data_IF_513545833300
#
_entry.id   IF_513545833300
#
_cell.length_a   1.000
_cell.length_b   1.000
_cell.length_c   1.000
_cell.angle_alpha   90.00
_cell.angle_beta   90.00
_cell.angle_gamma   90.00
#
_symmetry.space_group_name_H-M   'P 1'
#
loop_
_entity.id
_entity.type
_entity.pdbx_description
1 polymer ?
#
# COMPACT_ATOMS: atom_id res chain seq x y z
N UNK A 1 -1.01 1.21 -11.37
CA UNK A 1 -1.47 -0.08 -10.80
C UNK A 1 -2.74 -0.12 -10.19
N UNK A 2 -3.73 1.11 -9.74
CA UNK A 2 -4.94 1.78 -8.73
C UNK A 2 -5.99 0.42 -9.24
N UNK A 3 -6.16 0.16 -10.60
CA UNK A 3 -7.45 -0.58 -10.99
C UNK A 3 -7.18 -2.31 -11.19
N UNK A 4 -5.64 -2.86 -10.55
CA UNK A 4 -6.00 -3.79 -10.37
C UNK A 4 -6.48 -4.43 -9.00
N UNK A 5 -6.21 -3.51 -7.65
CA UNK A 5 -6.60 -3.49 -6.32
C UNK A 5 -7.95 -3.60 -5.83
N UNK A 6 -9.08 -2.82 -6.83
CA UNK A 6 -10.41 -2.51 -6.66
C UNK A 6 -10.77 -3.70 -7.69
N UNK A 7 -10.43 -4.45 -8.30
CA UNK A 7 -11.08 -5.37 -8.93
C UNK A 7 -10.60 -7.10 -8.33
N UNK A 8 -10.35 -6.87 -7.16
CA UNK A 8 -10.97 -8.79 -6.01
C UNK A 8 -12.58 -8.98 -5.91
N UNK A 9 -12.81 -9.09 -6.81
CA UNK A 9 -14.70 -9.69 -6.95
C UNK A 9 -14.63 -10.33 -6.16
N UNK A 10 -13.89 -11.45 -5.24
CA UNK A 10 -14.33 -12.70 -4.75
C UNK A 10 -12.58 -12.70 -3.72
N UNK A 11 -13.36 -12.93 -2.61
CA UNK A 11 -11.92 -13.60 -1.38
C UNK A 11 -11.40 -14.88 -1.08
N UNK A 12 -10.24 -14.45 -1.50
CA UNK A 12 -9.88 -15.73 -1.66
C UNK A 12 -9.75 -16.50 0.34
N UNK A 13 -10.05 -17.93 0.54
CA UNK A 13 -10.53 -18.61 1.43
C UNK A 13 -9.71 -18.49 2.02
N UNK A 14 -8.55 -18.13 2.89
CA UNK A 14 -7.71 -17.74 3.53
C UNK A 14 -7.97 -18.83 4.79
N UNK A 15 -9.15 -18.15 5.53
CA UNK A 15 -9.62 -19.59 6.63
C UNK A 15 -9.36 -21.05 6.95
N UNK A 16 -9.41 -21.16 5.47
CA UNK A 16 -9.00 -22.95 5.13
C UNK A 16 -7.90 -23.54 4.75
N UNK A 17 -6.83 -22.40 4.73
CA UNK A 17 -5.54 -22.35 4.16
C UNK A 17 -4.39 -22.20 4.80
N UNK A 18 -3.67 -23.13 5.56
CA UNK A 18 -2.17 -22.90 6.41
C UNK A 18 -1.73 -21.48 5.14
N UNK A 19 -1.30 -20.68 6.41
CA UNK A 19 0.08 -20.41 5.37
C UNK A 19 1.17 -20.20 5.05
N UNK A 20 1.34 -20.35 4.01
CA UNK A 20 2.95 -20.92 3.32
C UNK A 20 2.59 -22.30 2.59
N UNK A 21 1.22 -22.66 2.80
CA UNK A 21 0.96 -23.63 1.95
C UNK A 21 0.90 -23.43 0.35
N UNK A 22 1.19 -24.71 -0.19
CA UNK A 22 0.99 -25.11 -1.60
C UNK A 22 -0.21 -25.21 -2.05
N UNK A 23 -0.75 -24.62 -3.25
CA UNK A 23 -2.01 -24.51 -3.68
C UNK A 23 -2.34 -24.59 -5.24
N UNK A 24 -3.01 -25.63 -5.63
CA UNK A 24 -3.26 -25.80 -6.77
C UNK A 24 -5.15 -24.89 -6.89
N UNK A 25 -4.87 -23.94 -8.42
CA UNK A 25 -6.03 -22.90 -8.55
C UNK A 25 -6.84 -23.54 -9.31
N UNK A 26 -8.19 -23.99 -9.15
CA UNK A 26 -8.81 -25.05 -10.20
C UNK A 26 -10.54 -23.91 -10.64
N UNK A 27 -9.99 -23.57 -11.92
CA UNK A 27 -10.85 -22.24 -12.60
C UNK A 27 -10.71 -21.33 -12.61
N UNK A 28 -10.74 -20.44 -13.71
CA UNK A 28 -9.94 -19.16 -13.54
C UNK A 28 -10.61 -18.27 -14.74
N UNK A 29 -11.99 -18.52 -14.19
CA UNK A 29 -12.90 -17.11 -14.89
C UNK A 29 -12.27 -16.12 -13.61
N UNK A 30 -13.46 -15.51 -13.47
CA UNK A 30 -13.88 -13.92 -12.67
C UNK A 30 -13.31 -13.91 -11.59
N UNK A 31 -13.82 -15.56 -10.45
CA UNK A 31 -13.27 -15.98 -9.57
C UNK A 31 -11.83 -16.82 -8.93
N UNK A 32 -11.22 -17.26 -10.39
CA UNK A 32 -10.01 -17.37 -9.60
C UNK A 32 -8.73 -16.70 -10.08
N UNK A 33 -9.46 -15.56 -11.09
CA UNK A 33 -8.52 -14.40 -11.19
C UNK A 33 -8.51 -13.50 -10.40
N UNK A 34 -9.44 -13.38 -9.22
CA UNK A 34 -9.27 -12.75 -8.35
C UNK A 34 -9.08 -13.39 -7.22
N UNK A 35 -8.88 -14.88 -7.08
CA UNK A 35 -8.15 -15.59 -6.32
C UNK A 35 -6.43 -15.56 -6.44
N UNK A 36 -6.15 -15.89 -7.88
CA UNK A 36 -4.90 -15.48 -8.21
C UNK A 36 -3.87 -14.07 -7.74
N UNK A 37 -4.86 -13.15 -7.92
CA UNK A 37 -4.43 -11.72 -7.87
C UNK A 37 -4.12 -11.52 -6.42
N UNK A 38 -4.90 -12.04 -5.57
CA UNK A 38 -4.70 -12.20 -4.29
C UNK A 38 -3.21 -13.18 -3.59
N UNK A 39 -3.34 -14.58 -4.01
CA UNK A 39 -2.23 -15.00 -4.23
C UNK A 39 -0.99 -14.58 -4.40
N UNK A 40 -0.80 -13.84 -5.35
CA UNK A 40 0.37 -13.13 -5.70
C UNK A 40 0.66 -11.96 -5.11
N UNK A 41 -0.54 -10.74 -4.58
CA UNK A 41 -0.06 -9.85 -3.87
C UNK A 41 0.01 -10.09 -2.48
N UNK A 42 -0.52 -11.13 -1.88
CA UNK A 42 -0.50 -11.23 -0.06
C UNK A 42 0.68 -12.34 0.13
N UNK A 43 1.36 -12.88 -0.98
CA UNK A 43 2.18 -14.13 -0.43
C UNK A 43 1.79 -15.15 0.50
N UNK A 44 0.73 -14.91 0.51
CA UNK A 44 0.05 -15.86 1.22
C UNK A 44 0.26 -17.50 1.38
N UNK A 45 0.36 -17.90 0.31
CA UNK A 45 0.60 -19.35 -0.02
C UNK A 45 1.26 -19.42 -1.17
N UNK A 46 1.92 -20.61 -1.83
CA UNK A 46 2.47 -20.39 -3.01
C UNK A 46 1.85 -21.08 -4.22
N UNK A 47 1.54 -20.71 -4.93
CA UNK A 47 0.60 -21.18 -6.34
C UNK A 47 1.41 -22.03 -6.96
N UNK A 48 0.94 -23.26 -6.89
CA UNK A 48 1.50 -24.31 -7.34
C UNK A 48 1.26 -24.75 -8.81
N UNK A 49 0.15 -24.60 -9.19
CA UNK A 49 -0.46 -24.89 -10.21
C UNK A 49 -2.01 -24.08 -10.43
N UNK A 50 -2.04 -23.67 -11.94
CA UNK A 50 -3.78 -23.44 -12.29
C UNK A 50 -4.57 -24.11 -13.35
N UNK A 51 -5.32 -24.87 -13.11
CA UNK A 51 -5.81 -26.01 -14.20
C UNK A 51 -7.41 -24.93 -14.48
N UNK A 52 -7.75 -25.15 -15.76
CA UNK A 52 -9.22 -24.89 -15.69
C UNK A 52 -9.92 -26.08 -16.94
N UNK A 53 -11.21 -26.50 -16.84
CA UNK A 53 -11.74 -27.60 -17.44
C UNK A 53 -11.97 -26.78 -19.11
N UNK A 54 -11.99 -25.01 -19.34
CA UNK A 54 -12.51 -24.37 -20.37
C UNK A 54 -11.59 -24.38 -21.45
N UNK A 55 -10.45 -24.44 -20.60
CA UNK A 55 -8.85 -24.51 -21.53
C UNK A 55 -8.96 -24.94 -22.20
N UNK A 56 -8.67 -25.18 -23.92
CA UNK A 56 -8.70 -26.06 -24.88
C UNK A 56 -7.32 -26.69 -24.78
N UNK A 57 -6.01 -25.73 -24.66
CA UNK A 57 -4.70 -26.04 -24.25
C UNK A 57 -4.57 -25.35 -23.57
N UNK A 58 -2.71 -25.59 -23.01
CA UNK A 58 -2.14 -24.64 -21.96
C UNK A 58 -2.18 -23.23 -22.35
N UNK A 59 -2.26 -22.59 -21.87
CA UNK A 59 -2.69 -20.80 -22.14
C UNK A 59 -2.09 -19.70 -21.32
N UNK A 60 -1.50 -18.63 -21.38
CA UNK A 60 -0.67 -17.92 -20.27
C UNK A 60 -1.38 -16.53 -19.98
N UNK A 61 -1.88 -16.20 -18.84
CA UNK A 61 -2.45 -15.48 -18.26
C UNK A 61 -1.39 -14.00 -17.99
N UNK A 62 -1.42 -12.65 -18.62
CA UNK A 62 0.00 -11.81 -18.20
C UNK A 62 1.04 -12.66 -18.63
N UNK A 63 0.83 -13.35 -19.57
CA UNK A 63 2.32 -13.95 -20.16
C UNK A 63 3.25 -14.51 -19.13
N UNK A 64 3.26 -15.03 -17.43
CA UNK A 64 3.71 -15.08 -16.67
C UNK A 64 2.95 -16.42 -16.40
N UNK A 65 1.88 -16.40 -15.65
CA UNK A 65 0.70 -17.57 -15.28
C UNK A 65 0.38 -18.65 -16.48
N UNK A 66 0.76 -20.31 -16.17
CA UNK A 66 0.27 -20.92 -17.14
C UNK A 66 -0.85 -21.69 -16.76
N UNK A 67 -1.59 -21.78 -17.61
CA UNK A 67 -3.13 -22.33 -17.31
C UNK A 67 -3.64 -23.22 -17.97
N UNK A 68 -2.89 -24.75 -17.62
CA UNK A 68 -3.42 -25.94 -17.92
C UNK A 68 -4.32 -26.82 -18.11
N UNK A 69 -4.78 -27.68 -18.41
CA UNK A 69 -5.63 -28.19 -18.60
C UNK A 69 -6.35 -29.13 -17.45
N UNK A 70 -7.65 -29.54 -16.79
CA UNK A 70 -8.03 -30.08 -15.92
C UNK A 70 -7.16 -31.24 -15.56
N UNK A 71 -7.15 -32.40 -16.44
CA UNK A 71 -6.30 -33.62 -16.78
C UNK A 71 -5.19 -33.46 -16.38
N UNK A 72 -4.20 -32.26 -16.35
CA UNK A 72 -2.86 -32.44 -16.38
C UNK A 72 -2.70 -31.85 -14.87
N UNK A 73 -3.55 -31.62 -14.25
CA UNK A 73 -3.40 -31.55 -12.36
C UNK A 73 -2.70 -32.51 -12.00
N UNK A 74 -1.24 -32.04 -11.06
CA UNK A 74 -0.04 -32.31 -10.44
C UNK A 74 0.05 -31.95 -9.39
N UNK A 75 -0.88 -33.42 -8.68
CA UNK A 75 -1.17 -33.24 -7.12
C UNK A 75 -0.09 -34.12 -6.64
N UNK A 76 0.59 -33.61 -5.98
CA UNK A 76 1.59 -34.67 -5.28
C UNK A 76 1.70 -35.30 -3.84
N UNK A 77 0.72 -34.97 -3.40
CA UNK A 77 -0.10 -34.54 -1.92
C UNK A 77 0.27 -33.76 -0.77
N UNK A 78 0.25 -32.72 -1.37
CA UNK A 78 0.93 -31.46 -0.44
C UNK A 78 -0.33 -30.24 -0.53
N UNK A 79 -0.08 -30.50 -1.37
CA UNK A 79 -1.25 -29.16 -1.89
C UNK A 79 -2.34 -28.98 -1.93
N UNK A 80 -2.97 -27.72 -1.18
CA UNK A 80 -4.76 -27.57 -1.37
C UNK A 80 -5.25 -27.00 -2.93
N UNK A 81 -6.50 -27.57 -3.31
CA UNK A 81 -7.19 -27.50 -4.63
C UNK A 81 -8.18 -26.68 -4.12
N UNK A 82 -7.73 -25.33 -4.56
CA UNK A 82 -8.82 -24.33 -4.28
C UNK A 82 -10.03 -24.59 -5.61
N UNK A 83 -10.96 -24.49 -5.51
CA UNK A 83 -12.20 -24.59 -6.39
C UNK A 83 -12.80 -23.36 -6.39
N UNK A 84 -12.23 -22.63 -7.98
CA UNK A 84 -12.86 -21.20 -7.64
C UNK A 84 -13.47 -20.91 -8.50
N UNK A 85 -15.34 -21.50 -8.51
CA UNK A 85 -16.43 -21.53 -9.28
C UNK A 85 -17.66 -21.54 -8.19
N UNK A 86 -18.62 -20.03 -8.99
CA UNK A 86 -19.42 -19.54 -8.12
C UNK A 86 -20.69 -20.59 -8.25
N UNK A 87 -21.13 -21.42 -9.19
CA UNK A 87 -22.00 -22.62 -9.17
C UNK A 87 -21.98 -23.27 -8.70
N UNK A 88 -22.76 -23.92 -7.79
CA UNK A 88 -22.92 -24.80 -6.97
C UNK A 88 -22.89 -26.14 -7.55
N UNK A 89 -23.60 -26.16 -8.82
CA UNK A 89 -23.62 -27.38 -9.18
C UNK A 89 -22.42 -28.01 -10.00
N UNK A 90 -21.79 -27.20 -10.67
CA UNK A 90 -20.31 -27.36 -11.53
C UNK A 90 -19.39 -27.37 -10.37
N UNK A 91 -19.42 -26.59 -9.28
CA UNK A 91 -18.31 -26.66 -8.22
C UNK A 91 -18.52 -28.18 -7.25
N UNK A 92 -19.75 -28.76 -7.56
CA UNK A 92 -19.89 -30.16 -6.69
C UNK A 92 -19.29 -31.26 -8.05
N UNK A 93 -19.70 -31.37 -9.17
CA UNK A 93 -19.08 -31.98 -9.90
C UNK A 93 -17.84 -32.00 -9.77
N UNK A 94 -16.94 -30.70 -9.68
CA UNK A 94 -15.56 -30.92 -9.87
C UNK A 94 -14.95 -31.37 -8.32
N UNK A 95 -15.21 -31.44 -7.35
CA UNK A 95 -15.41 -31.99 -6.31
C UNK A 95 -15.30 -33.47 -6.32
N UNK A 96 -16.34 -34.03 -7.07
CA UNK A 96 -16.62 -35.17 -7.19
C UNK A 96 -15.51 -35.93 -7.87
N UNK A 97 -15.02 -35.35 -9.18
CA UNK A 97 -14.16 -35.45 -10.14
C UNK A 97 -12.36 -35.62 -9.59
N UNK A 98 -12.14 -34.92 -8.31
CA UNK A 98 -10.98 -34.66 -7.78
C UNK A 98 -10.56 -35.44 -7.11
N UNK A 99 -11.92 -36.21 -6.25
CA UNK A 99 -12.10 -37.07 -5.12
C UNK A 99 -11.53 -38.63 -5.99
N UNK A 100 -12.23 -38.38 -7.69
CA UNK A 100 -12.46 -39.63 -8.43
C UNK A 100 -10.57 -39.58 -8.71
N UNK A 101 -10.11 -38.76 -8.23
CA UNK A 101 -8.35 -38.32 -8.70
C UNK A 101 -7.69 -39.33 -7.79
N UNK A 102 -8.24 -39.13 -6.57
CA UNK A 102 -7.22 -39.73 -5.32
C UNK A 102 -6.75 -38.48 -4.49
N UNK A 103 -7.19 -36.81 -4.65
CA UNK A 103 -7.09 -36.04 -3.83
C UNK A 103 -8.28 -35.96 -2.47
N UNK A 104 -7.50 -36.03 -1.36
CA UNK A 104 -8.43 -35.85 -0.25
C UNK A 104 -9.42 -35.08 0.13
N UNK A 105 -10.82 -35.12 0.43
CA UNK A 105 -11.79 -33.93 0.52
C UNK A 105 -11.42 -32.98 1.68
N UNK A 106 -10.22 -33.54 2.41
CA UNK A 106 -9.80 -32.29 3.97
C UNK A 106 -9.11 -31.62 2.76
N UNK A 107 -8.40 -31.86 1.32
CA UNK A 107 -7.44 -31.21 0.64
C UNK A 107 -8.58 -30.57 -0.27
N UNK A 108 -9.26 -30.60 -0.59
CA UNK A 108 -10.26 -29.89 -1.51
C UNK A 108 -11.00 -28.49 -0.73
N UNK A 109 -10.85 -27.30 -1.33
CA UNK A 109 -11.10 -26.55 -0.88
C UNK A 109 -12.55 -25.65 -1.84
N UNK A 110 -13.70 -25.89 -1.42
CA UNK A 110 -14.86 -25.67 -2.14
C UNK A 110 -16.03 -24.69 -1.40
N UNK A 111 -15.65 -24.16 -0.81
CA UNK A 111 -16.57 -23.02 -0.70
C UNK A 111 -16.97 -22.01 -1.12
N UNK A 112 -18.24 -21.81 -1.39
CA UNK A 112 -19.10 -20.91 -2.13
C UNK A 112 -18.39 -19.46 -2.25
N UNK A 113 -18.03 -19.48 -3.57
CA UNK A 113 -17.04 -18.11 -3.29
C UNK A 113 -17.98 -16.33 -3.04
N UNK A 114 -17.08 -15.69 -1.83
CA UNK A 114 -17.84 -14.89 -1.52
C UNK A 114 -17.88 -13.71 -2.52
N UNK A 115 -18.42 -12.98 -2.53
CA UNK A 115 -18.33 -11.72 -3.22
C UNK A 115 -18.00 -10.67 -2.26
N UNK A 116 -16.36 -10.26 -2.39
CA UNK A 116 -15.76 -8.71 -1.46
C UNK A 116 -16.94 -8.14 -1.39
N UNK A 117 -17.69 -7.68 -0.26
CA UNK A 117 -17.92 -6.61 0.14
C UNK A 117 -16.99 -6.00 1.15
N UNK A 118 -16.73 -4.70 0.65
CA UNK A 118 -15.53 -4.00 1.27
C UNK A 118 -15.53 -4.35 3.02
N UNK A 119 -16.70 -5.03 3.77
CA UNK A 119 -16.58 -5.06 4.99
C UNK A 119 -15.92 -6.46 4.96
N UNK A 120 -16.52 -7.65 4.26
CA UNK A 120 -15.91 -9.17 4.43
C UNK A 120 -14.43 -9.33 4.01
N UNK A 121 -13.67 -8.14 2.79
CA UNK A 121 -12.15 -7.74 2.52
C UNK A 121 -11.47 -7.39 4.26
N UNK A 122 -12.10 -6.39 4.86
CA UNK A 122 -10.92 -5.70 5.95
C UNK A 122 -11.28 -6.75 7.20
N UNK A 123 -12.31 -7.98 7.16
CA UNK A 123 -12.04 -8.54 8.43
C UNK A 123 -10.87 -9.46 7.99
N UNK A 124 -10.67 -9.64 6.95
CA UNK A 124 -9.99 -11.19 6.10
C UNK A 124 -8.53 -10.51 6.13
N UNK A 125 -7.98 -9.01 6.26
CA UNK A 125 -6.74 -8.25 6.06
C UNK A 125 -6.86 -8.22 7.55
N UNK A 126 -7.26 -8.26 8.29
CA UNK A 126 -6.74 -8.29 10.19
C UNK A 126 -5.92 -9.27 10.79
N UNK A 127 -5.44 -8.80 10.87
CA UNK A 127 -4.14 -9.96 11.40
C UNK A 127 -4.35 -9.77 13.16
N UNK A 128 -4.30 -10.56 13.97
CA UNK A 128 -3.83 -10.64 14.94
C UNK A 128 -3.03 -11.35 16.10
N UNK A 129 -1.70 -10.66 16.22
CA UNK A 129 -1.25 -11.61 16.51
C UNK A 129 -0.54 -11.34 18.43
N UNK A 130 -0.29 -12.07 19.39
CA UNK A 130 0.61 -11.51 20.44
C UNK A 130 1.53 -11.35 20.31
N UNK A 131 2.77 -11.11 21.13
CA UNK A 131 4.02 -10.76 20.88
C UNK A 131 4.72 -12.00 21.23
N UNK A 132 4.15 -12.68 21.85
CA UNK A 132 4.68 -14.38 21.66
C UNK A 132 4.84 -15.05 20.49
N UNK A 133 3.93 -14.64 19.25
CA UNK A 133 4.42 -14.98 17.45
C UNK A 133 5.02 -14.93 16.71
N UNK A 134 5.88 -13.56 17.26
CA UNK A 134 6.93 -13.32 16.97
C UNK A 134 8.53 -13.85 17.23
N UNK A 135 9.36 -13.84 16.52
CA UNK A 135 10.78 -14.25 17.19
C UNK A 135 11.28 -12.81 17.63
N UNK A 136 12.58 -12.99 18.41
CA UNK A 136 13.45 -12.33 18.96
C UNK A 136 13.89 -10.64 17.70
N UNK A 137 14.17 -11.06 16.54
CA UNK A 137 14.18 -10.65 15.40
C UNK A 137 13.60 -9.69 15.04
N UNK A 138 12.50 -10.16 14.67
CA UNK A 138 11.09 -9.77 14.05
C UNK A 138 10.54 -8.26 15.36
N UNK A 139 10.54 -8.66 16.83
CA UNK A 139 10.72 -7.82 18.01
C UNK A 139 11.37 -6.79 17.93
N UNK A 140 12.57 -7.03 17.42
CA UNK A 140 13.64 -5.56 17.48
C UNK A 140 13.74 -4.98 16.39
N UNK A 141 12.76 -5.69 15.26
CA UNK A 141 12.71 -4.30 13.72
C UNK A 141 11.40 -4.25 14.03
N UNK A 142 10.31 -4.26 14.86
CA UNK A 142 9.24 -3.85 14.73
C UNK A 142 9.30 -2.23 15.75
N UNK A 143 10.34 -2.88 17.19
CA UNK A 143 10.30 -2.02 17.64
C UNK A 143 11.28 -0.57 17.38
N UNK A 144 11.81 -0.90 16.59
CA UNK A 144 13.31 -0.21 15.94
C UNK A 144 12.47 0.98 14.95
N UNK A 145 11.46 0.31 13.82
CA UNK A 145 10.74 0.75 12.84
C UNK A 145 9.72 1.93 13.66
N UNK A 146 9.19 1.16 14.53
CA UNK A 146 8.35 1.96 15.38
C UNK A 146 9.08 3.25 15.84
N UNK A 147 10.36 3.29 16.81
CA UNK A 147 11.49 4.78 17.14
C UNK A 147 11.71 5.33 15.87
N UNK A 148 12.10 4.53 14.75
CA UNK A 148 11.92 5.50 13.42
C UNK A 148 10.90 6.52 13.16
N UNK A 149 10.04 5.84 13.25
CA UNK A 149 8.51 6.54 12.83
C UNK A 149 8.13 7.43 14.36
N UNK A 150 9.26 8.19 15.42
CA UNK A 150 8.56 8.83 16.37
C UNK A 150 8.02 10.44 16.05
N UNK A 151 6.89 10.33 16.63
CA UNK A 151 6.14 11.68 15.85
C UNK A 151 6.82 12.63 16.74
N UNK A 152 7.03 14.01 16.42
CA UNK A 152 7.51 14.71 16.53
C UNK A 152 6.16 15.81 17.20
N UNK A 153 5.68 16.07 18.49
CA UNK A 153 5.08 16.28 19.13
C UNK A 153 4.66 18.18 18.91
N UNK A 154 3.63 18.45 17.97
CA UNK A 154 3.76 19.97 17.61
C UNK A 154 2.05 20.54 17.82
N UNK A 155 2.29 21.90 17.99
CA UNK A 155 1.08 22.72 17.84
C UNK A 155 -0.15 21.81 16.86
N UNK A 156 -1.17 21.45 17.44
CA UNK A 156 -2.32 20.87 16.47
C UNK A 156 -2.98 21.97 16.16
N UNK A 157 -2.93 23.10 16.33
CA UNK A 157 -3.95 24.04 15.79
C UNK A 157 -3.79 24.28 14.47
N UNK A 158 -2.31 24.02 13.42
CA UNK A 158 -2.08 24.25 12.54
C UNK A 158 -2.46 23.13 11.29
N UNK A 159 -2.48 22.00 11.46
CA UNK A 159 -2.63 21.02 11.26
C UNK A 159 -4.41 21.19 10.30
N UNK A 160 -3.79 20.95 8.97
CA UNK A 160 -5.24 21.37 7.86
C UNK A 160 -5.30 19.48 7.03
N UNK A 161 -6.47 19.56 6.23
CA UNK A 161 -6.95 18.79 5.53
C UNK A 161 -6.53 19.35 4.07
N UNK A 162 -6.01 18.62 3.11
CA UNK A 162 -5.90 19.34 1.91
C UNK A 162 -6.67 18.16 1.00
N UNK A 163 -7.30 18.41 -0.06
CA UNK A 163 -7.44 17.70 -0.91
C UNK A 163 -9.47 16.77 -0.27
N UNK A 164 -9.55 15.76 -0.66
CA UNK A 164 -10.58 14.73 -0.53
C UNK A 164 -11.20 14.58 0.87
N UNK A 165 -12.46 14.51 1.13
CA UNK A 165 -12.93 13.74 2.48
C UNK A 165 -12.71 12.08 1.79
N UNK A 166 -11.45 11.57 2.43
CA UNK A 166 -11.41 10.16 2.52
C UNK A 166 -10.19 9.92 1.74
N UNK A 167 -9.91 9.01 0.86
CA UNK A 167 -8.73 8.66 0.00
C UNK A 167 -8.60 9.83 -1.24
N UNK A 168 -7.18 9.91 -1.15
CA UNK A 168 -6.57 11.50 -2.09
C UNK A 168 -6.49 12.88 -1.22
N UNK A 169 -7.15 12.76 0.07
CA UNK A 169 -6.99 13.88 1.12
C UNK A 169 -5.74 13.41 1.92
N UNK A 170 -4.98 14.54 2.30
CA UNK A 170 -3.49 14.19 3.35
C UNK A 170 -3.68 15.37 4.29
N UNK A 171 -3.14 15.53 5.15
CA UNK A 171 -2.77 16.47 6.59
C UNK A 171 -1.24 17.12 6.20
N UNK A 172 -1.68 17.90 6.06
CA UNK A 172 -0.07 19.19 6.19
C UNK A 172 -0.57 20.44 7.49
N UNK A 173 0.42 20.72 7.38
CA UNK A 173 0.75 21.92 7.94
C UNK A 173 0.20 23.43 7.39
N UNK A 174 -0.19 24.07 7.81
CA UNK A 174 -0.61 25.51 7.29
C UNK A 174 0.47 26.55 6.95
N UNK A 175 1.56 26.18 6.58
CA UNK A 175 2.63 26.95 6.19
C UNK A 175 3.28 26.72 4.96
N UNK A 176 2.88 27.63 4.16
CA UNK A 176 2.96 27.45 2.84
C UNK A 176 4.07 29.14 2.12
N UNK A 177 5.50 28.44 1.83
CA UNK A 177 6.80 29.67 1.25
C UNK A 177 6.88 30.02 0.21
N UNK A 178 6.46 28.72 -0.82
CA UNK A 178 6.76 29.16 -1.83
C UNK A 178 5.66 28.09 -2.90
N UNK A 179 4.85 28.72 -3.92
CA UNK A 179 4.09 28.24 -4.43
C UNK A 179 4.15 27.06 -5.19
N UNK A 180 5.13 26.54 -5.07
CA UNK A 180 5.64 25.15 -6.11
C UNK A 180 5.14 24.15 -5.23
N UNK A 181 4.25 22.61 -6.36
CA UNK A 181 4.18 21.61 -5.37
C UNK A 181 4.38 20.13 -6.78
N UNK A 182 4.77 19.33 -5.99
CA UNK A 182 5.35 18.14 -6.75
C UNK A 182 4.57 17.22 -6.31
N UNK A 183 3.61 16.39 -7.38
CA UNK A 183 2.51 15.19 -6.81
C UNK A 183 3.28 14.34 -7.75
N UNK A 184 3.10 12.96 -6.88
CA UNK A 184 3.83 11.78 -7.80
C UNK A 184 2.48 10.50 -7.57
N UNK A 185 2.11 9.88 -8.06
CA UNK A 185 0.69 9.00 -8.33
C UNK A 185 -0.55 9.77 -7.92
N UNK A 186 -1.16 9.71 -8.81
CA UNK A 186 -2.49 11.09 -9.12
C UNK A 186 -3.46 9.82 -9.18
N UNK A 187 -3.26 8.90 -10.07
CA UNK A 187 -4.20 7.99 -10.65
C UNK A 187 -5.60 8.52 -11.29
N UNK A 188 -6.18 8.42 -10.62
CA UNK A 188 -8.01 9.37 -10.61
C UNK A 188 -8.62 10.09 -9.91
N UNK A 189 -7.90 10.72 -9.16
CA UNK A 189 -7.83 11.49 -8.17
C UNK A 189 -6.93 12.86 -8.10
N UNK A 190 -7.11 14.00 -8.32
CA UNK A 190 -6.48 15.33 -8.22
C UNK A 190 -7.00 16.14 -7.41
N UNK A 191 -7.16 15.67 -6.17
CA UNK A 191 -7.92 16.45 -5.53
C UNK A 191 -7.10 17.12 -3.82
N UNK A 192 -5.68 17.02 -4.31
CA UNK A 192 -5.36 17.29 -3.75
C UNK A 192 -4.43 18.32 -4.26
N UNK A 193 -4.24 18.11 -5.95
CA UNK A 193 -3.97 19.08 -6.70
C UNK A 193 -4.63 20.13 -6.58
N UNK A 194 -5.92 19.88 -7.48
CA UNK A 194 -6.89 20.75 -6.76
C UNK A 194 -6.63 21.91 -5.83
N UNK A 195 -6.59 21.50 -4.70
CA UNK A 195 -6.90 22.48 -3.15
C UNK A 195 -5.68 22.76 -3.34
N UNK A 196 -4.41 22.44 -3.89
CA UNK A 196 -3.19 23.28 -3.76
C UNK A 196 -3.27 24.21 -4.96
N UNK A 197 -3.62 23.84 -5.82
CA UNK A 197 -3.83 25.01 -6.76
C UNK A 197 -4.76 26.25 -6.37
N UNK A 198 -5.69 26.26 -6.00
CA UNK A 198 -6.84 26.88 -5.38
C UNK A 198 -5.88 28.03 -4.24
N UNK A 199 -4.97 27.55 -3.69
CA UNK A 199 -4.30 28.09 -2.96
C UNK A 199 -3.28 28.74 -3.26
N UNK A 200 -2.99 28.88 -4.80
CA UNK A 200 -2.19 29.59 -6.06
C UNK A 200 -1.02 28.95 -6.17
N UNK A 201 -0.78 27.41 -5.59
CA UNK A 201 0.49 26.33 -6.31
C UNK A 201 0.43 26.38 -7.86
N UNK A 202 1.56 26.12 -8.42
CA UNK A 202 1.60 25.64 -9.43
C UNK A 202 2.17 24.28 -9.34
N UNK A 203 1.44 23.46 -9.78
CA UNK A 203 1.73 22.07 -9.25
C UNK A 203 1.61 21.13 -10.63
N UNK A 204 3.07 20.53 -9.94
CA UNK A 204 4.09 19.52 -11.21
C UNK A 204 3.60 18.09 -11.05
N UNK A 205 3.12 17.33 -11.82
CA UNK A 205 2.03 16.15 -11.87
C UNK A 205 2.84 14.77 -12.42
N UNK A 206 3.12 13.59 -11.50
CA UNK A 206 3.86 13.07 -12.38
C UNK A 206 2.60 11.19 -12.33
N UNK A 207 2.37 10.91 -13.31
CA UNK A 207 2.38 9.50 -13.24
C UNK A 207 2.41 9.18 -14.46
N UNK A 208 3.24 7.79 -14.73
CA UNK A 208 3.58 6.95 -15.98
C UNK A 208 1.98 6.25 -15.95
N UNK A 209 1.42 6.00 -15.42
CA UNK A 209 0.34 4.59 -15.24
C UNK A 209 -0.69 5.43 -16.04
N UNK A 210 -1.15 6.34 -15.91
CA UNK A 210 -2.22 7.35 -16.80
C UNK A 210 -2.11 7.47 -18.14
N UNK A 211 -3.46 7.80 -18.62
CA UNK A 211 -2.99 8.67 -19.93
C UNK A 211 -3.29 9.73 -19.99
N UNK A 212 -3.88 10.01 -19.01
CA UNK A 212 -4.34 11.39 -18.98
C UNK A 212 -4.84 11.92 -17.75
N UNK A 213 -5.30 13.07 -16.90
CA UNK A 213 -5.82 13.79 -15.96
C UNK A 213 -6.80 13.63 -16.07
N UNK A 214 -7.82 13.33 -14.83
CA UNK A 214 -9.52 13.52 -14.65
C UNK A 214 -9.72 14.45 -15.37
N UNK A 215 -9.23 15.70 -15.02
CA UNK A 215 -9.38 17.28 -15.39
C UNK A 215 -7.76 18.10 -15.67
N UNK A 216 -8.32 19.01 -16.32
CA UNK A 216 -7.07 20.02 -16.38
C UNK A 216 -7.24 21.45 -15.60
N UNK A 217 -6.29 22.32 -14.98
CA UNK A 217 -6.45 23.79 -14.33
C UNK A 217 -4.85 24.12 -15.45
N UNK A 218 -5.25 24.99 -15.50
CA UNK A 218 -3.72 26.31 -15.87
C UNK A 218 -3.01 25.73 -14.90
N UNK A 219 -2.83 25.72 -13.23
CA UNK A 219 -2.02 25.59 -12.49
C UNK A 219 -1.07 23.91 -12.53
N UNK A 220 -2.19 23.04 -13.64
CA UNK A 220 -1.18 21.73 -13.82
C UNK A 220 -0.69 21.46 -14.47
N UNK A 221 0.93 20.68 -14.21
CA UNK A 221 1.81 20.70 -15.26
C UNK A 221 2.08 19.12 -15.23
N UNK A 222 1.01 18.38 -16.12
CA UNK A 222 0.98 17.10 -16.24
C UNK A 222 2.60 16.83 -16.69
N UNK A 223 2.87 15.20 -16.54
CA UNK A 223 3.71 14.60 -17.27
C UNK A 223 3.33 13.37 -16.97
N UNK A 224 3.84 12.45 -18.14
CA UNK A 224 3.29 11.03 -18.25
C UNK A 224 4.55 10.13 -18.05
N UNK A 225 5.42 11.04 -16.92
CA UNK A 225 6.67 10.07 -16.47
C UNK A 225 5.98 9.82 -14.72
N UNK A 226 6.82 8.68 -14.30
CA UNK A 226 7.00 8.05 -12.79
C UNK A 226 8.41 8.94 -12.06
N UNK A 227 8.16 8.54 -10.63
CA UNK A 227 9.40 8.81 -10.28
C UNK A 227 10.09 7.70 -10.18
N UNK A 228 11.43 7.84 -10.36
CA UNK A 228 12.45 6.26 -10.14
C UNK A 228 12.74 5.80 -9.02
N UNK A 229 12.87 4.74 -8.50
CA UNK A 229 12.63 3.55 -7.16
C UNK A 229 14.18 3.62 -6.74
N UNK A 230 15.14 3.97 -7.95
CA UNK A 230 16.04 3.31 -8.21
C UNK A 230 17.14 4.26 -8.48
N UNK A 231 18.45 4.75 -8.59
CA UNK A 231 19.05 6.21 -8.81
C UNK A 231 19.71 6.16 -10.40
N UNK A 232 18.64 5.57 -11.65
CA UNK A 232 18.89 5.34 -12.45
C UNK A 232 17.35 6.40 -13.67
N UNK A 233 17.93 7.01 -14.17
CA UNK A 233 16.62 7.53 -15.03
C UNK A 233 16.37 6.28 -16.31
N UNK A 234 15.38 6.38 -16.62
CA UNK A 234 14.56 5.64 -17.64
C UNK A 234 13.97 6.42 -18.60
N UNK A 235 13.35 5.79 -19.40
CA UNK A 235 12.29 6.56 -21.15
C UNK A 235 11.24 7.21 -19.97
N UNK A 236 10.53 6.61 -19.08
CA UNK A 236 9.39 6.10 -18.56
C UNK A 236 9.74 7.23 -16.68
N UNK A 237 10.65 6.29 -16.46
CA UNK A 237 10.86 6.85 -15.05
C UNK A 237 11.97 7.53 -14.68
N UNK A 238 12.26 8.72 -13.98
CA UNK A 238 12.61 9.52 -13.44
C UNK A 238 13.35 9.96 -11.97
N UNK A 239 14.24 10.25 -12.00
CA UNK A 239 14.45 10.27 -10.09
C UNK A 239 14.37 11.59 -10.06
N UNK A 240 13.85 11.89 -8.47
CA UNK A 240 13.43 12.91 -8.14
C UNK A 240 14.24 14.24 -8.60
N UNK A 241 15.69 14.32 -8.37
CA UNK A 241 16.62 14.82 -8.72
C UNK A 241 16.30 15.55 -9.93
N UNK A 242 16.54 14.30 -10.50
CA UNK A 242 16.57 14.94 -12.27
C UNK A 242 15.01 15.84 -12.54
N UNK A 243 14.19 15.22 -12.20
CA UNK A 243 12.56 16.28 -12.18
C UNK A 243 12.67 17.61 -11.97
N UNK A 244 13.42 17.97 -10.55
CA UNK A 244 13.86 19.33 -10.42
C UNK A 244 14.23 20.40 -11.09
N UNK A 245 15.33 19.30 -11.66
CA UNK A 245 16.40 20.09 -12.49
C UNK A 245 15.79 19.97 -14.07
N UNK A 246 15.27 19.42 -14.79
CA UNK A 246 14.43 19.47 -15.38
C UNK A 246 13.40 20.37 -15.83
N UNK A 247 12.69 20.73 -14.73
CA UNK A 247 11.47 21.84 -14.44
C UNK A 247 12.59 23.25 -13.83
N UNK A 248 13.68 23.73 -13.96
CA UNK A 248 14.70 24.72 -13.52
C UNK A 248 14.66 25.08 -12.27
N UNK A 249 14.30 23.98 -10.94
CA UNK A 249 14.09 24.60 -10.06
C UNK A 249 15.19 24.03 -8.97
N UNK A 250 16.17 23.94 -9.65
CA UNK A 250 17.56 23.60 -8.67
C UNK A 250 17.72 24.31 -8.09
N UNK A 251 17.17 25.93 -7.90
CA UNK A 251 17.58 26.86 -6.83
C UNK A 251 16.28 27.35 -5.97
N UNK A 252 15.31 26.41 -6.54
CA UNK A 252 13.77 26.89 -5.59
C UNK A 252 13.50 26.16 -4.18
N UNK A 253 13.51 26.88 -2.85
CA UNK A 253 13.04 26.48 -1.50
C UNK A 253 11.83 26.46 -1.49
N UNK A 254 11.64 26.00 -0.42
CA UNK A 254 10.20 25.81 0.41
C UNK A 254 8.86 25.60 -0.50
N UNK A 255 9.68 24.13 -1.33
CA UNK A 255 8.17 23.60 -2.25
C UNK A 255 7.88 22.49 -1.21
N UNK A 256 6.84 21.66 -1.93
CA UNK A 256 5.81 20.67 -1.25
C UNK A 256 5.97 19.76 -2.11
N UNK A 257 6.11 18.44 -1.54
CA UNK A 257 6.29 17.36 -2.27
C UNK A 257 4.88 16.27 -1.77
N UNK A 258 4.20 15.63 -2.33
CA UNK A 258 3.63 14.83 -1.78
C UNK A 258 4.04 13.24 -3.33
N UNK A 259 3.69 12.23 -1.82
CA UNK A 259 4.20 11.06 -3.10
C UNK A 259 3.22 9.92 -2.28
N UNK A 260 2.63 8.87 -3.58
CA UNK A 260 2.09 8.23 -3.38
C UNK A 260 2.26 7.29 -4.42
N UNK A 261 2.88 6.33 -4.31
CA UNK A 261 3.70 5.42 -5.63
C UNK A 261 3.53 4.15 -5.46
N UNK A 262 2.73 3.62 -4.57
CA UNK A 262 2.33 2.19 -4.38
C UNK A 262 3.96 1.28 -4.41
N UNK A 263 4.68 1.57 -3.34
CA UNK A 263 5.42 0.96 -2.59
C UNK A 263 6.82 1.57 -2.94
N UNK A 264 7.00 2.76 -4.13
CA UNK A 264 8.27 3.07 -4.78
C UNK A 264 8.79 3.86 -3.95
N UNK A 265 8.32 4.35 -2.88
CA UNK A 265 8.31 5.47 -1.91
C UNK A 265 9.91 5.15 -1.40
N UNK A 266 10.46 3.97 -0.96
CA UNK A 266 11.31 3.81 -0.26
C UNK A 266 12.79 3.72 -0.89
N UNK A 267 12.26 3.32 -2.67
CA UNK A 267 13.53 3.55 -3.25
C UNK A 267 13.69 5.13 -4.01
N UNK A 268 12.80 6.10 -3.99
CA UNK A 268 12.93 7.30 -3.88
C UNK A 268 13.67 8.04 -2.67
N UNK A 269 13.56 7.78 -1.43
CA UNK A 269 13.85 7.76 -0.59
C UNK A 269 15.68 7.59 -0.39
N UNK A 270 15.75 6.28 -0.40
CA UNK A 270 17.27 5.78 -0.34
C UNK A 270 18.32 6.66 -1.48
N UNK A 271 17.46 6.69 -2.71
CA UNK A 271 18.35 7.33 -4.13
C UNK A 271 18.16 8.79 -4.26
N UNK A 272 17.34 9.79 -3.58
CA UNK A 272 17.01 11.07 -3.57
C UNK A 272 18.27 11.79 -2.75
N UNK A 273 19.54 12.33 -3.41
CA UNK A 273 19.95 13.52 -2.39
C UNK A 273 19.35 14.22 -1.33
N UNK A 274 20.37 14.10 -0.31
CA UNK A 274 19.96 15.40 0.65
C UNK A 274 19.92 16.40 0.34
N UNK A 275 20.65 17.13 -0.65
CA UNK A 275 20.40 18.83 -1.14
C UNK A 275 18.48 19.04 -1.53
N UNK A 276 18.23 17.79 -2.70
CA UNK A 276 17.00 18.04 -3.45
C UNK A 276 15.96 17.68 -2.23
N UNK A 277 16.03 16.93 -1.45
CA UNK A 277 15.03 16.62 -0.23
C UNK A 277 15.04 18.08 0.52
N UNK A 278 16.61 18.70 1.48
CA UNK A 278 16.34 19.95 1.89
C UNK A 278 15.50 21.20 1.01
N UNK A 279 15.12 21.26 -0.01
CA UNK A 279 14.07 21.92 -1.61
C UNK A 279 12.91 22.19 -0.75
N UNK A 280 12.41 20.87 0.00
CA UNK A 280 10.76 20.66 0.40
C UNK A 280 10.86 21.29 1.68
N UNK A 281 9.91 22.36 2.24
CA UNK A 281 9.43 22.45 3.50
C UNK A 281 8.52 21.33 4.46
N UNK A 282 7.61 20.86 3.36
CA UNK A 282 6.37 19.51 3.87
C UNK A 282 6.44 18.39 2.60
N UNK A 283 6.95 16.87 2.99
CA UNK A 283 6.46 15.52 2.32
C UNK A 283 5.62 15.00 2.84
N UNK A 284 4.81 15.16 1.93
CA UNK A 284 3.59 14.07 2.39
C UNK A 284 4.00 12.64 1.74
N UNK A 285 3.75 11.57 2.48
CA UNK A 285 4.17 10.88 1.79
C UNK A 285 3.18 9.42 2.03
N UNK A 286 2.89 8.81 1.53
CA UNK A 286 1.56 7.19 1.56
C UNK A 286 3.24 6.34 1.23
N UNK A 287 3.40 5.59 2.66
CA UNK A 287 4.13 4.20 3.24
C UNK A 287 3.65 3.36 2.44
N UNK A 288 3.88 2.27 1.73
CA UNK A 288 3.04 0.96 1.41
C UNK A 288 4.27 0.08 1.86
N UNK A 289 3.44 -1.27 2.04
CA UNK A 289 4.06 -2.36 2.36
C UNK A 289 5.04 -2.05 4.21
N UNK A 290 4.71 -1.56 4.95
CA UNK A 290 4.95 -1.21 6.11
C UNK A 290 5.32 -2.60 6.79
N UNK A 291 4.57 -3.87 6.40
CA UNK A 291 4.26 -4.88 7.75
C UNK A 291 5.46 -6.26 6.81
N UNK A 292 5.99 -5.89 5.63
CA UNK A 292 6.94 -6.70 4.84
C UNK A 292 8.84 -6.38 6.53
N UNK A 293 8.56 -7.30 6.60
CA UNK A 293 9.43 -7.46 7.60
C UNK A 293 11.17 -7.88 7.02
N UNK A 294 10.94 -8.06 6.01
CA UNK A 294 12.22 -8.27 5.01
C UNK A 294 12.99 -6.94 4.49
N UNK A 295 12.34 -6.12 3.98
CA UNK A 295 12.26 -4.74 3.79
C UNK A 295 12.56 -3.69 5.09
N UNK A 296 11.71 -4.46 6.08
CA UNK A 296 12.02 -2.68 7.32
C UNK A 296 13.57 -2.21 7.78
N UNK A 297 14.39 -3.10 7.92
CA UNK A 297 15.67 -2.88 7.91
C UNK A 297 16.01 -1.39 6.98
N UNK A 298 15.77 -1.24 5.30
CA UNK A 298 15.55 -0.48 4.43
C UNK A 298 14.83 0.88 4.96
N UNK A 299 13.66 0.19 5.00
CA UNK A 299 13.02 1.59 5.78
C UNK A 299 12.91 2.45 6.80
N UNK A 300 13.80 1.65 8.04
CA UNK A 300 14.45 2.34 8.89
C UNK A 300 15.17 3.08 8.53
N UNK A 301 16.46 2.73 7.50
CA UNK A 301 17.35 3.86 7.22
C UNK A 301 17.21 4.86 6.35
N UNK A 302 15.76 4.65 5.55
CA UNK A 302 15.21 6.05 4.82
C UNK A 302 14.84 6.59 5.99
N UNK A 303 13.79 6.43 6.66
CA UNK A 303 13.35 7.44 7.43
C UNK A 303 14.52 8.23 8.46
N UNK A 304 15.84 7.40 8.95
CA UNK A 304 16.55 8.32 9.60
C UNK A 304 17.39 9.07 8.90
N UNK A 305 17.58 8.72 7.46
CA UNK A 305 17.87 9.53 6.19
C UNK A 305 16.91 10.95 6.21
N UNK A 306 15.81 10.66 6.29
CA UNK A 306 14.81 12.33 5.81
C UNK A 306 15.03 12.73 7.35
N UNK A 307 15.05 12.14 8.04
CA UNK A 307 14.88 12.82 9.56
C UNK A 307 16.33 13.58 10.03
N UNK A 308 17.18 13.49 8.99
CA UNK A 308 18.27 13.92 9.03
C UNK A 308 18.08 15.32 8.89
N UNK A 309 17.15 16.06 7.81
CA UNK A 309 16.36 17.32 7.74
C UNK A 309 15.20 18.03 7.78
N UNK A 310 14.32 16.90 7.91
CA UNK A 310 12.92 16.73 8.27
C UNK A 310 12.81 15.60 10.02
N UNK A 311 11.54 16.38 10.13
CA UNK A 311 10.86 15.99 11.14
C UNK A 311 9.25 15.34 10.74
N UNK A 312 9.15 13.93 11.18
CA UNK A 312 8.00 13.30 11.16
C UNK A 312 7.03 14.29 12.46
N UNK A 313 5.49 14.47 11.96
CA UNK A 313 5.05 15.11 12.45
C UNK A 313 3.67 15.04 12.70
N UNK A 314 3.07 13.79 11.74
CA UNK A 314 1.93 13.27 11.79
C UNK A 314 2.17 11.89 11.30
N UNK A 315 1.03 11.00 11.45
CA UNK A 315 0.93 9.84 11.10
C UNK A 315 -0.73 9.28 10.87
N UNK A 316 -1.19 9.14 9.93
CA UNK A 316 -2.72 8.32 9.37
C UNK A 316 -1.90 6.82 9.41
N UNK A 317 -2.77 6.05 9.76
CA UNK A 317 -2.92 4.79 9.16
C UNK A 317 -4.12 4.70 8.18
N UNK A 318 -3.71 4.09 6.82
CA UNK A 318 -5.03 4.12 5.61
C UNK A 318 -5.61 2.55 6.20
N UNK A 319 -6.77 2.87 6.09
CA UNK A 319 -7.68 1.32 6.44
C UNK A 319 -8.23 0.69 5.44
N UNK A 320 -7.84 1.22 4.05
CA UNK A 320 -8.14 0.40 2.84
C UNK A 320 -7.11 -0.65 2.74
N UNK A 321 -6.09 -0.85 3.80
CA UNK A 321 -4.79 -1.78 3.34
C UNK A 321 -5.47 -2.97 4.70
N UNK A 322 -4.01 -3.86 4.54
CA UNK A 322 -4.33 -4.35 5.56
C UNK A 322 -3.36 -3.98 6.73
N UNK A 323 -4.10 -4.80 8.22
CA UNK A 323 -3.31 -4.26 9.41
C UNK A 323 -2.76 -5.03 10.50
N UNK A 324 -2.09 -5.32 11.02
CA UNK A 324 -1.38 -6.36 11.97
C UNK A 324 -1.43 -5.36 13.14
N UNK A 325 -2.37 -6.40 13.98
CA UNK A 325 -2.61 -5.86 15.23
C UNK A 325 -1.40 -6.43 16.21
N UNK A 326 -0.43 -6.00 17.07
CA UNK A 326 0.31 -6.73 17.98
C UNK A 326 -0.18 -6.29 19.14
N UNK A 327 -0.52 -7.43 20.04
CA UNK A 327 -1.23 -7.02 21.65
C UNK A 327 -1.99 -5.74 21.07
N UNK A 328 -2.95 -6.55 20.62
CA UNK A 328 -3.91 -4.76 20.13
C UNK A 328 -3.62 -3.67 19.62
N UNK A 329 -2.37 -3.38 19.29
CA UNK A 329 -1.65 -1.99 18.73
C UNK A 329 -1.91 -2.47 17.27
N UNK A 330 -2.35 -1.45 16.56
CA UNK A 330 -2.34 -1.88 14.93
C UNK A 330 -0.88 -0.77 14.69
N UNK A 331 -0.25 -1.97 13.15
CA UNK A 331 0.77 -2.01 12.44
C UNK A 331 -0.23 -1.93 11.16
N UNK A 332 -0.26 -0.75 10.43
CA UNK A 332 -1.03 -0.81 8.85
C UNK A 332 0.11 -1.04 8.17
N UNK A 333 -0.66 -1.81 6.64
CA UNK A 333 0.47 -2.19 5.84
C UNK A 333 0.76 -0.84 5.09
N UNK A 334 -0.06 -0.13 5.25
CA UNK A 334 0.04 1.29 4.54
C UNK A 334 -0.33 2.68 5.17
N UNK A 335 0.57 4.01 5.24
CA UNK A 335 0.43 4.43 6.34
C UNK A 335 0.63 5.86 5.64
N UNK A 336 -0.29 7.14 5.67
CA UNK A 336 0.09 8.20 5.54
C UNK A 336 1.13 8.88 6.27
N UNK A 337 2.02 9.78 5.91
CA UNK A 337 3.24 10.47 7.25
C UNK A 337 3.13 12.16 6.47
N UNK A 338 3.35 13.10 7.36
CA UNK A 338 3.44 14.21 6.99
C UNK A 338 5.35 14.41 7.89
N UNK A 339 6.07 15.28 6.64
CA UNK A 339 6.83 15.68 7.50
C UNK A 339 7.75 16.87 6.95
N UNK A 340 7.96 17.52 8.18
CA UNK A 340 8.28 19.13 7.96
C UNK A 340 9.63 19.36 8.78
N UNK A 341 10.55 20.60 7.65
CA UNK A 341 11.51 20.80 7.92
C UNK A 341 11.92 20.95 9.26
N UNK A 342 13.16 20.75 9.63
CA UNK A 342 12.92 21.08 11.49
C UNK A 342 12.66 22.12 11.78
N UNK A 343 13.78 23.09 10.92
CA UNK A 343 13.49 25.02 11.22
C UNK A 343 12.05 25.08 11.27
N UNK A 344 11.12 24.73 10.96
CA UNK A 344 9.84 25.18 10.61
C UNK A 344 8.74 24.42 12.00
N UNK A 345 9.54 22.99 12.66
CA UNK A 345 9.17 22.35 13.70
C UNK A 345 8.82 23.77 15.17
N UNK A 346 7.99 23.54 15.35
CA UNK A 346 7.30 24.64 16.75
C UNK A 346 7.15 22.91 17.93
N UNK A 347 7.52 22.71 17.93
CA UNK A 347 7.75 21.58 19.65
C UNK A 347 6.56 22.37 20.57
N UNK A 348 5.75 21.08 20.75
CA UNK A 348 4.85 21.23 22.16
C UNK A 348 4.70 19.67 22.84
N UNK A 349 5.04 20.28 23.86
CA UNK A 349 4.52 19.34 25.31
C UNK A 349 3.22 18.31 24.98
N UNK A 350 2.16 19.18 24.17
CA UNK A 350 1.41 18.38 24.22
C UNK A 350 1.30 17.27 23.09
N UNK A 351 0.94 15.40 23.93
CA UNK A 351 0.78 14.97 22.99
C UNK A 351 -0.34 14.43 22.12
N UNK A 352 -0.26 14.41 20.75
CA UNK A 352 -0.60 14.07 19.98
C UNK A 352 -1.69 12.62 19.97
N UNK A 353 -2.79 12.66 19.82
CA UNK A 353 -3.82 11.37 19.81
C UNK A 353 -3.86 11.07 18.64
N UNK A 354 -3.94 9.95 17.58
CA UNK A 354 -3.84 9.91 16.27
C UNK A 354 -4.94 8.88 16.15
N UNK A 355 -6.08 9.06 15.21
CA UNK A 355 -6.06 10.26 14.02
C UNK A 355 -6.46 11.60 14.23
N UNK A 356 -5.66 12.47 14.22
CA UNK A 356 -6.35 14.09 14.65
C UNK A 356 -7.55 13.93 14.13
N UNK A 357 -8.50 15.27 14.43
CA UNK A 357 -9.88 15.96 14.56
C UNK A 357 -9.91 16.18 12.75
N UNK A 358 -8.43 16.36 12.45
CA UNK A 358 -8.72 16.88 10.95
C UNK A 358 -8.13 15.60 9.85
N UNK A 359 -8.12 14.14 10.55
CA UNK A 359 -7.91 12.98 10.11
C UNK A 359 -9.22 12.50 9.40
N UNK A 360 -9.27 11.78 8.16
CA UNK A 360 -10.67 11.15 7.66
C UNK A 360 -10.11 10.23 6.89
N UNK A 361 -11.04 8.54 7.24
CA UNK A 361 -10.68 7.48 7.09
C UNK A 361 -10.59 7.56 5.43
N UNK A 362 -9.46 6.75 5.03
CA UNK A 362 -9.51 6.63 3.45
C UNK A 362 -10.92 5.91 2.97
N UNK A 363 -11.28 5.11 3.25
CA UNK A 363 -12.45 4.41 2.83
C UNK A 363 -13.61 5.10 4.25
N UNK A 364 -14.51 5.89 4.00
CA UNK A 364 -15.32 6.11 4.43
C UNK A 364 -16.58 5.14 5.01
N UNK A 365 -16.78 4.13 4.11
CA UNK A 365 -17.75 2.64 4.80
C UNK A 365 -16.78 1.90 5.88
N UNK A 366 -15.13 2.03 6.02
CA UNK A 366 -14.83 1.32 7.14
C UNK A 366 -14.36 1.98 8.26
N UNK A 367 -13.71 1.50 9.36
CA UNK A 367 -13.75 1.79 10.67
C UNK A 367 -12.25 2.47 10.26
N UNK A 368 -12.20 3.62 11.16
CA UNK A 368 -11.26 4.38 11.06
C UNK A 368 -9.61 3.56 12.03
N UNK A 369 -8.73 3.76 11.64
CA UNK A 369 -7.65 2.94 12.56
C UNK A 369 -6.79 3.74 13.47
N UNK A 370 -7.18 3.53 14.77
CA UNK A 370 -6.78 4.45 15.58
C UNK A 370 -5.49 4.26 16.45
N UNK A 371 -4.75 5.10 16.49
CA UNK A 371 -2.86 4.77 16.44
C UNK A 371 -3.02 5.19 17.96
N UNK A 372 -3.87 6.46 18.21
CA UNK A 372 -3.72 6.62 19.91
C UNK A 372 -2.30 7.69 20.09
N UNK A 373 -1.75 7.26 21.20
CA UNK A 373 -0.63 7.89 21.76
C UNK A 373 0.51 7.15 20.56
N UNK A 374 0.91 7.38 19.54
CA UNK A 374 1.86 6.90 19.12
C UNK A 374 3.20 6.54 19.62
N UNK A 375 3.49 7.75 20.28
CA UNK A 375 5.30 7.68 21.14
C UNK A 375 5.15 7.51 22.19
N UNK A 376 4.20 6.17 22.93
CA UNK A 376 3.98 5.58 23.72
C UNK A 376 5.39 4.34 23.88
N UNK A 377 5.87 4.60 25.07
CA UNK A 377 7.57 3.76 25.32
C UNK A 377 7.59 2.30 24.92
N UNK A 378 6.37 1.61 25.14
CA UNK A 378 6.36 0.46 25.04
C UNK A 378 4.96 0.12 24.18
N UNK A 379 4.91 0.82 23.03
CA UNK A 379 3.71 0.39 22.05
C UNK A 379 2.91 -0.46 21.82
N UNK A 380 3.91 -1.38 21.17
CA UNK A 380 3.26 -2.93 20.80
C UNK A 380 3.76 -3.89 22.08
N UNK A 381 3.83 -3.49 23.69
CA UNK A 381 3.82 -4.47 24.55
C UNK A 381 5.31 -5.70 23.89
N UNK A 382 6.15 -5.34 23.04
CA UNK A 382 7.36 -6.48 22.32
C UNK A 382 8.35 -6.54 23.86
#
# INVERSE_FOLDING_TARGET
MCQKYLQATYVFPYHLIPRGASVILYGFGEVGQSYYSQIRSEKYCTLHQVVDAGTPSSTFYDGIVKIDKRESIDFTGSEYVVVAVVNDAIREEIVLWLEEKGIPSAQIIHEKPERSSILGTYHIYHQYKTGDAFDAHEKQLIKTLHRAMHVTNTDGSDFIRVGADGDGGYIMKNIFRNPIAYSFGICDDVSWDAAMADKGFQVFQYDHTIQDLPYHRDEFHYFKLGVADDATDTEELKTLTTLVHQNDHDKEQHMILKMDVEGAEWGVLEHTDRHTLEQFDQIVLEFHEMMDFASMPRYIDCLKRLQETHALVHLHGNNFGHVLFINQKPLPGTMEALFIKKDLVKESVEVLHLPLLVDMPNDLSLTEIVLGNWNETNYYGL
#
